data_IF_614205712085
#
_entry.id   IF_614205712085
#
_cell.length_a   1.000
_cell.length_b   1.000
_cell.length_c   1.000
_cell.angle_alpha   90.00
_cell.angle_beta   90.00
_cell.angle_gamma   90.00
#
_symmetry.space_group_name_H-M   'P 1'
#
loop_
_entity.id
_entity.type
_entity.pdbx_description
1 polymer ?
#
# COMPACT_ATOMS: atom_id res chain seq x y z
N UNK A 1 5.56 7.85 -5.93
CA UNK A 1 4.96 8.21 -4.85
C UNK A 1 6.04 9.07 -4.22
N UNK A 2 5.57 10.64 -3.96
CA UNK A 2 6.34 11.80 -3.30
C UNK A 2 5.50 11.72 -1.97
N UNK A 3 5.37 11.10 -0.55
CA UNK A 3 5.20 11.48 0.53
C UNK A 3 5.47 12.54 1.88
N UNK A 4 4.76 13.74 2.25
CA UNK A 4 5.34 14.53 3.10
C UNK A 4 4.45 14.23 4.30
N UNK A 5 5.14 14.10 5.48
CA UNK A 5 4.48 14.56 7.08
C UNK A 5 4.13 15.61 7.25
N UNK A 6 3.79 16.13 8.55
CA UNK A 6 3.67 17.44 9.39
C UNK A 6 5.01 17.83 9.68
N UNK A 7 5.74 17.01 9.81
CA UNK A 7 7.03 17.14 10.70
C UNK A 7 8.09 17.46 9.30
N UNK A 8 7.66 17.56 7.95
CA UNK A 8 8.85 18.07 7.20
C UNK A 8 9.39 17.15 6.46
N UNK A 9 9.11 16.24 7.33
CA UNK A 9 9.73 14.65 6.71
C UNK A 9 9.34 14.81 5.34
N UNK A 10 10.02 13.96 4.39
CA UNK A 10 9.60 13.34 2.96
C UNK A 10 10.30 11.88 2.84
N UNK A 11 9.28 11.16 1.94
CA UNK A 11 9.75 9.96 2.06
C UNK A 11 9.06 9.26 0.26
N UNK A 12 10.11 8.79 -0.44
CA UNK A 12 9.34 8.10 -1.76
C UNK A 12 9.15 6.91 -1.52
N UNK A 13 8.11 6.41 -2.47
CA UNK A 13 8.10 5.09 -2.44
C UNK A 13 7.75 5.03 -4.17
N UNK A 14 7.98 3.90 -4.24
CA UNK A 14 7.76 3.07 -5.71
C UNK A 14 6.50 2.42 -5.07
N UNK A 15 5.33 2.80 -6.61
CA UNK A 15 4.20 2.07 -6.98
C UNK A 15 4.11 1.53 -7.74
N UNK A 16 3.57 -0.04 -7.49
CA UNK A 16 3.30 -0.42 -9.12
C UNK A 16 2.14 -1.00 -8.99
N UNK A 17 1.28 -0.81 -10.13
CA UNK A 17 -0.06 -1.54 -10.56
C UNK A 17 0.01 -2.66 -11.30
N UNK A 18 -0.52 -3.76 -11.25
CA UNK A 18 -0.59 -5.14 -11.39
C UNK A 18 -2.50 -4.95 -12.11
N UNK A 19 -2.25 -5.93 -12.84
CA UNK A 19 -3.68 -6.52 -13.12
C UNK A 19 -4.80 -6.92 -12.17
N UNK A 20 -3.95 -7.42 -10.65
CA UNK A 20 -4.89 -8.43 -9.68
C UNK A 20 -4.31 -7.17 -8.04
N UNK A 21 -3.29 -6.25 -8.51
CA UNK A 21 -2.76 -5.86 -7.15
C UNK A 21 -2.33 -4.64 -7.09
N UNK A 22 -2.15 -3.40 -6.37
CA UNK A 22 -2.18 -2.47 -6.13
C UNK A 22 -0.96 -2.81 -5.33
N UNK A 23 0.66 -2.12 -5.20
CA UNK A 23 1.29 -2.57 -4.62
C UNK A 23 2.53 -1.26 -4.79
N UNK A 24 2.84 -0.95 -3.15
CA UNK A 24 3.96 0.04 -2.90
C UNK A 24 4.83 0.19 -2.15
N UNK A 25 6.01 0.56 -2.14
CA UNK A 25 6.99 0.01 -1.55
C UNK A 25 8.04 1.01 -1.06
N UNK A 26 8.83 1.45 0.03
CA UNK A 26 10.02 1.66 0.00
C UNK A 26 11.30 0.93 0.68
N UNK A 27 12.75 1.15 0.56
CA UNK A 27 13.69 0.37 0.79
C UNK A 27 14.27 1.47 1.72
N UNK A 28 14.86 1.60 2.88
CA UNK A 28 16.21 2.50 3.40
C UNK A 28 16.59 1.57 4.66
N UNK A 29 17.73 2.18 4.46
CA UNK A 29 18.75 1.59 5.82
C UNK A 29 17.86 2.37 7.48
N UNK A 30 17.51 1.36 8.12
CA UNK A 30 16.83 1.97 9.41
C UNK A 30 15.37 1.48 9.32
N UNK A 31 15.06 1.89 8.09
CA UNK A 31 13.01 1.40 8.03
C UNK A 31 12.82 1.39 6.88
N UNK A 32 12.40 0.41 6.10
CA UNK A 32 11.72 -0.11 4.92
C UNK A 32 10.17 -0.38 5.08
N UNK A 33 9.45 0.01 4.41
CA UNK A 33 7.92 0.20 4.46
C UNK A 33 7.21 -0.29 3.13
N UNK A 34 6.50 -1.33 3.41
CA UNK A 34 5.42 -1.87 2.06
C UNK A 34 4.23 -2.23 2.29
N UNK A 35 3.04 -2.25 1.09
CA UNK A 35 1.47 -2.52 1.57
C UNK A 35 1.15 -3.08 0.00
N UNK A 36 0.37 -4.13 -0.09
CA UNK A 36 -0.74 -4.96 -0.82
C UNK A 36 -1.73 -4.73 -0.93
N UNK A 37 -2.33 -3.57 -1.83
CA UNK A 37 -4.52 -4.21 -1.32
C UNK A 37 -4.47 -4.93 -3.35
N UNK A 38 -5.32 -6.34 -3.04
CA UNK A 38 -5.79 -6.86 -3.98
C UNK A 38 -6.95 -5.74 -5.15
N UNK A 39 -6.64 -6.13 -6.01
CA UNK A 39 -7.68 -5.11 -7.20
C UNK A 39 -8.19 -6.26 -7.94
N UNK A 40 -9.67 -7.21 -6.62
CA UNK A 40 -10.31 -7.75 -7.66
C UNK A 40 -10.94 -7.44 -8.65
N UNK A 41 -11.05 -7.71 -9.82
CA UNK A 41 -12.11 -7.25 -11.09
C UNK A 41 -11.59 -7.38 -12.28
N UNK A 42 -12.61 -8.12 -13.35
CA UNK A 42 -11.99 -7.77 -14.50
C UNK A 42 -11.61 -6.84 -15.49
N UNK A 43 -10.88 -6.31 -15.84
CA UNK A 43 -9.78 -5.61 -17.02
C UNK A 43 -9.46 -3.76 -16.13
N UNK A 44 -9.45 -2.93 -17.26
CA UNK A 44 -8.61 -1.46 -16.69
C UNK A 44 -9.44 -0.87 -15.39
N UNK A 45 -10.21 -1.43 -14.80
CA UNK A 45 -11.26 -0.73 -13.92
C UNK A 45 -10.81 -1.80 -12.38
N UNK A 46 -10.25 -0.65 -10.79
CA UNK A 46 -10.28 -1.24 -9.99
C UNK A 46 -11.35 -1.15 -9.26
N UNK A 47 -11.70 -2.42 -9.77
CA UNK A 47 -13.42 -2.93 -9.33
C UNK A 47 -13.35 -3.06 -7.79
N UNK A 48 -12.44 -4.55 -7.38
CA UNK A 48 -13.15 -5.26 -6.00
C UNK A 48 -14.09 -5.92 -6.50
N UNK A 49 -14.34 -7.04 -6.08
CA UNK A 49 -15.23 -8.27 -6.21
C UNK A 49 -15.83 -7.81 -5.01
N UNK A 50 -16.92 -6.94 -5.30
CA UNK A 50 -17.84 -6.31 -4.61
C UNK A 50 -17.49 -5.00 -3.77
N UNK A 51 -18.32 -3.85 -2.74
CA UNK A 51 -17.72 -3.10 -2.40
C UNK A 51 -16.57 -2.41 -1.54
N UNK A 52 -16.12 -3.62 -1.27
CA UNK A 52 -14.83 -3.85 -0.36
C UNK A 52 -13.44 -4.24 -0.82
N UNK A 53 -12.53 -3.50 -0.40
CA UNK A 53 -10.81 -4.10 -0.37
C UNK A 53 -10.92 -4.08 0.99
N UNK A 54 -9.34 -5.01 1.25
CA UNK A 54 -8.68 -5.21 2.13
C UNK A 54 -6.80 -4.73 1.88
N UNK A 55 -6.18 -4.19 2.33
CA UNK A 55 -4.86 -3.80 2.18
C UNK A 55 -4.16 -3.90 3.16
N UNK A 56 -2.91 -4.60 3.53
CA UNK A 56 -2.20 -4.42 4.24
C UNK A 56 -0.66 -4.83 4.63
N UNK A 57 -0.34 -3.52 4.92
CA UNK A 57 1.34 -3.46 4.71
C UNK A 57 1.93 -3.45 5.95
N UNK A 58 3.47 -3.37 5.83
CA UNK A 58 4.00 -3.96 7.04
C UNK A 58 5.35 -3.06 7.14
N UNK A 59 6.08 -2.82 8.12
CA UNK A 59 7.11 -1.91 7.88
C UNK A 59 8.63 -3.13 8.94
N UNK A 60 10.12 -2.18 8.76
CA UNK A 60 10.73 -3.16 9.08
C UNK A 60 11.89 -2.24 9.32
N UNK A 61 12.18 -1.70 10.64
CA UNK A 61 12.93 -1.23 11.80
C UNK A 61 14.46 -1.81 11.37
N UNK A 62 14.98 -3.22 10.92
CA UNK A 62 16.70 -3.69 11.30
C UNK A 62 16.28 -5.21 11.76
N UNK A 63 15.37 -5.48 12.52
CA UNK A 63 14.74 -6.40 13.11
C UNK A 63 13.74 -7.58 12.56
N UNK A 64 13.35 -7.37 11.28
CA UNK A 64 12.07 -7.64 10.81
C UNK A 64 11.30 -7.23 10.65
N UNK A 65 9.89 -8.12 9.58
CA UNK A 65 9.04 -7.43 9.29
C UNK A 65 7.88 -7.68 10.18
N UNK A 66 7.39 -6.62 10.31
CA UNK A 66 5.73 -6.53 11.51
C UNK A 66 4.72 -5.78 11.09
N UNK A 67 3.55 -6.38 11.66
CA UNK A 67 1.99 -5.51 10.88
C UNK A 67 2.26 -4.17 11.12
N UNK A 68 1.75 -2.94 10.08
CA UNK A 68 1.82 -1.66 10.39
C UNK A 68 0.38 -1.30 10.25
N UNK A 69 -0.24 -1.58 8.92
CA UNK A 69 -1.23 -0.61 8.47
C UNK A 69 -2.34 -1.66 7.62
N UNK A 70 -3.48 -1.29 8.33
CA UNK A 70 -4.42 -2.31 7.49
C UNK A 70 -5.80 -0.92 6.91
N UNK A 71 -5.87 -1.39 5.85
CA UNK A 71 -7.14 -0.32 5.21
C UNK A 71 -7.68 -1.25 4.64
N UNK A 72 -9.24 -0.40 5.40
CA UNK A 72 -10.23 -0.60 4.11
C UNK A 72 -11.01 -0.09 3.91
N UNK A 73 -10.86 -0.08 2.17
CA UNK A 73 -11.54 0.70 1.53
C UNK A 73 -13.15 -0.03 1.22
N UNK A 74 -13.70 0.88 1.34
CA UNK A 74 -15.19 0.80 0.91
C UNK A 74 -15.60 1.37 -0.31
N UNK A 75 -16.27 1.08 -1.52
CA UNK A 75 -17.10 1.67 -2.44
C UNK A 75 -18.37 2.41 -2.11
N UNK A 76 -18.72 3.39 -1.76
CA UNK A 76 -19.93 4.14 -1.93
C UNK A 76 -20.70 4.32 -3.06
N UNK A 77 -21.98 4.01 -3.40
CA UNK A 77 -22.79 4.17 -4.13
C UNK A 77 -23.25 5.51 -4.43
#
# INVERSE_FOLDING_TARGET
MLYFDERGVSRRYIVALRSDQGHWWRDSAGFSQRFTAPLVGRGNRMVGHGDRMVGHGELNRGNGWEPDLQLTYTRLR
#
